data_IF_898988602791
#
_entry.id   IF_898988602791
#
_cell.length_a   1.000
_cell.length_b   1.000
_cell.length_c   1.000
_cell.angle_alpha   90.00
_cell.angle_beta   90.00
_cell.angle_gamma   90.00
#
_symmetry.space_group_name_H-M   'P 1'
#
loop_
_entity.id
_entity.type
_entity.pdbx_description
1 polymer ?
#
# COMPACT_ATOMS: atom_id res chain seq x y z
N UNK A 1 20.23 36.53 2.56
CA UNK A 1 19.37 35.17 2.00
C UNK A 1 19.02 34.89 1.05
N UNK A 2 19.26 34.11 0.28
CA UNK A 2 19.27 34.08 -0.93
C UNK A 2 18.27 33.12 -1.61
N UNK A 3 17.50 32.93 -2.80
CA UNK A 3 16.93 31.86 -3.47
C UNK A 3 17.11 31.91 -4.40
N UNK A 4 17.14 30.62 -5.03
CA UNK A 4 17.70 30.30 -6.44
C UNK A 4 16.89 29.43 -7.07
N UNK A 5 16.31 29.36 -8.38
CA UNK A 5 15.68 28.65 -9.11
C UNK A 5 16.77 27.58 -9.45
N UNK A 6 16.83 26.29 -8.74
CA UNK A 6 17.75 25.17 -10.27
C UNK A 6 17.47 25.13 -11.35
N UNK A 7 18.04 25.46 -12.52
CA UNK A 7 17.64 24.70 -13.65
C UNK A 7 18.36 23.33 -13.89
N UNK A 8 17.72 22.92 -14.67
CA UNK A 8 18.14 21.73 -15.29
C UNK A 8 18.53 21.86 -16.93
N UNK A 9 19.04 20.94 -17.56
CA UNK A 9 19.63 20.78 -18.77
C UNK A 9 18.74 21.91 -20.22
N UNK A 10 17.49 21.81 -19.90
CA UNK A 10 16.61 22.39 -20.61
C UNK A 10 16.20 23.57 -20.11
N UNK A 11 16.38 24.34 -19.04
CA UNK A 11 16.50 25.89 -18.53
C UNK A 11 14.95 25.23 -17.62
N UNK A 12 14.76 24.33 -17.17
CA UNK A 12 13.46 24.39 -16.54
C UNK A 12 13.63 24.19 -15.10
N UNK A 13 13.39 24.65 -14.01
CA UNK A 13 13.13 25.01 -12.90
C UNK A 13 12.86 23.60 -12.17
N UNK A 14 13.77 22.88 -11.66
CA UNK A 14 13.07 21.50 -11.06
C UNK A 14 13.48 21.93 -9.47
N UNK A 15 13.55 22.52 -9.09
CA UNK A 15 14.12 22.78 -7.50
C UNK A 15 14.29 23.84 -6.56
N UNK A 16 14.15 24.56 -5.62
CA UNK A 16 14.08 25.76 -5.25
C UNK A 16 15.29 26.21 -4.24
N UNK A 17 16.60 26.36 -4.22
CA UNK A 17 17.38 26.50 -3.18
C UNK A 17 17.44 27.54 -1.96
N UNK A 18 17.90 27.40 -0.90
CA UNK A 18 18.11 28.74 0.06
C UNK A 18 19.54 28.69 0.32
N UNK A 19 20.13 29.48 0.20
CA UNK A 19 21.39 30.17 0.58
C UNK A 19 21.84 30.99 1.28
N UNK A 20 22.82 31.02 2.24
CA UNK A 20 23.63 32.27 2.68
C UNK A 20 24.03 33.09 2.17
N UNK A 21 24.67 33.00 1.03
CA UNK A 21 25.61 33.72 0.17
C UNK A 21 25.12 34.08 -1.23
N UNK A 22 25.31 35.23 -1.44
CA UNK A 22 25.46 34.79 -3.32
C UNK A 22 26.48 33.97 -3.59
N UNK A 23 25.35 33.01 -5.35
CA UNK A 23 26.10 32.07 -5.72
C UNK A 23 25.48 32.20 -7.67
N UNK A 24 26.98 32.58 -7.79
CA UNK A 24 26.93 32.77 -9.25
C UNK A 24 27.41 31.53 -10.08
N UNK A 25 26.17 30.75 -10.37
CA UNK A 25 26.35 29.82 -11.25
C UNK A 25 25.16 29.69 -12.70
N UNK A 26 25.16 29.47 -13.67
CA UNK A 26 24.43 29.27 -15.18
C UNK A 26 23.55 28.22 -14.66
N UNK A 27 23.23 27.28 -13.93
CA UNK A 27 22.28 26.49 -13.26
C UNK A 27 21.45 27.01 -12.39
N UNK A 28 21.35 28.32 -11.45
CA UNK A 28 20.91 28.47 -10.66
C UNK A 28 20.51 29.94 -11.08
N UNK A 29 19.13 30.61 -10.89
CA UNK A 29 18.75 31.90 -11.23
C UNK A 29 18.66 32.70 -10.13
N UNK A 30 18.86 33.79 -9.82
CA UNK A 30 18.45 34.66 -8.35
C UNK A 30 16.98 34.37 -8.52
N UNK A 31 15.79 34.47 -7.52
CA UNK A 31 14.46 34.20 -7.15
C UNK A 31 14.05 35.46 -6.02
N UNK A 32 13.11 35.96 -6.05
CA UNK A 32 13.21 36.96 -5.26
C UNK A 32 12.31 36.22 -3.75
N UNK A 33 11.75 35.24 -4.15
CA UNK A 33 11.10 34.41 -2.93
C UNK A 33 11.30 32.61 -3.23
N UNK A 34 11.16 31.81 -2.40
CA UNK A 34 11.36 30.54 -2.56
C UNK A 34 9.90 29.89 -2.98
N UNK A 35 9.02 30.43 -3.96
CA UNK A 35 8.27 30.18 -4.50
C UNK A 35 7.64 29.02 -5.12
N UNK A 36 7.08 27.87 -4.72
CA UNK A 36 6.72 27.03 -5.85
C UNK A 36 6.13 27.38 -7.09
N UNK A 37 5.32 28.33 -7.13
CA UNK A 37 5.05 29.00 -8.32
C UNK A 37 6.21 28.97 -9.73
N UNK A 38 7.60 29.29 -9.42
CA UNK A 38 8.86 29.04 -10.41
C UNK A 38 9.16 27.56 -10.72
N UNK A 39 8.63 26.29 -10.01
CA UNK A 39 8.94 24.71 -10.03
C UNK A 39 8.27 25.10 -11.66
N UNK A 40 8.76 23.88 -12.49
CA UNK A 40 8.71 23.35 -13.50
C UNK A 40 8.23 24.69 -14.69
N UNK A 41 8.90 25.96 -14.04
CA UNK A 41 8.88 26.87 -15.36
C UNK A 41 10.30 26.95 -16.26
N UNK A 42 10.36 27.30 -17.42
CA UNK A 42 11.15 26.83 -18.07
C UNK A 42 11.68 29.28 -17.96
N UNK A 43 13.34 29.28 -17.91
CA UNK A 43 13.74 30.31 -18.04
C UNK A 43 14.54 30.72 -19.51
N UNK A 44 14.06 31.91 -20.21
CA UNK A 44 14.74 31.91 -21.33
C UNK A 44 14.59 33.67 -21.39
N UNK A 45 15.76 34.00 -22.42
CA UNK A 45 15.88 35.52 -22.59
C UNK A 45 15.45 36.74 -21.31
N UNK A 46 16.15 35.81 -19.82
CA UNK A 46 15.53 37.01 -18.32
C UNK A 46 13.77 37.01 -18.06
N UNK A 47 13.29 36.25 -18.87
CA UNK A 47 12.26 35.59 -19.11
C UNK A 47 11.67 34.29 -18.04
N UNK A 48 10.53 34.36 -17.04
CA UNK A 48 9.88 32.84 -16.86
C UNK A 48 9.01 32.52 -17.98
N UNK A 49 8.63 31.30 -18.43
CA UNK A 49 7.27 30.54 -19.42
C UNK A 49 6.37 30.96 -18.26
N UNK A 50 5.42 31.13 -19.60
CA UNK A 50 3.64 30.96 -19.05
C UNK A 50 3.34 29.56 -18.62
N UNK A 51 3.99 28.36 -19.21
CA UNK A 51 3.16 27.32 -19.64
C UNK A 51 4.37 26.50 -18.23
N UNK A 52 4.12 25.59 -17.71
CA UNK A 52 4.48 24.33 -16.67
C UNK A 52 4.63 23.09 -17.70
N UNK A 53 6.17 22.87 -17.18
CA UNK A 53 6.92 21.63 -17.86
C UNK A 53 7.15 20.79 -16.91
N UNK A 54 6.04 20.32 -16.09
CA UNK A 54 5.48 19.08 -15.47
C UNK A 54 5.90 17.76 -16.05
N UNK A 55 6.74 16.79 -15.71
CA UNK A 55 6.89 15.83 -16.19
C UNK A 55 5.46 14.95 -16.45
N UNK A 56 4.59 14.79 -17.56
CA UNK A 56 3.56 14.13 -17.15
C UNK A 56 4.21 12.65 -16.84
N UNK A 57 3.38 12.09 -15.67
CA UNK A 57 3.83 10.72 -15.51
C UNK A 57 3.58 9.83 -16.61
N UNK A 58 4.07 9.04 -17.11
CA UNK A 58 3.66 8.13 -18.24
C UNK A 58 3.50 6.54 -17.83
N UNK A 59 3.35 6.73 -16.97
CA UNK A 59 3.76 5.06 -15.71
C UNK A 59 2.42 4.21 -16.31
N UNK A 60 2.44 3.50 -16.80
CA UNK A 60 1.16 2.53 -17.09
C UNK A 60 0.48 2.07 -16.21
N UNK A 61 -0.82 3.06 -16.50
CA UNK A 61 -1.84 2.17 -15.39
C UNK A 61 -2.28 0.34 -14.96
N UNK A 62 -1.81 0.12 -15.79
CA UNK A 62 -1.71 -1.66 -16.29
C UNK A 62 -1.51 -2.29 -14.95
N UNK A 63 -0.19 -2.25 -13.70
CA UNK A 63 -0.05 -2.41 -12.95
C UNK A 63 -0.55 -2.60 -11.76
N UNK A 64 -1.01 -1.20 -11.38
CA UNK A 64 -2.22 -0.76 -10.88
C UNK A 64 -3.29 -1.63 -11.25
N UNK A 65 -4.28 -1.45 -11.45
CA UNK A 65 -5.26 -2.21 -11.98
C UNK A 65 -4.86 -3.99 -11.67
N UNK A 66 -4.04 -4.31 -12.54
CA UNK A 66 -3.31 -5.61 -11.64
C UNK A 66 -3.39 -6.35 -10.63
N UNK A 67 -2.60 -5.40 -10.00
CA UNK A 67 -2.73 -5.18 -8.49
C UNK A 67 -3.88 -5.24 -7.80
N UNK A 68 -4.97 -3.87 -8.03
CA UNK A 68 -6.35 -4.39 -7.45
C UNK A 68 -6.81 -5.38 -7.98
N UNK A 69 -6.83 -6.18 -8.75
CA UNK A 69 -7.28 -7.47 -9.53
C UNK A 69 -6.90 -8.95 -8.54
N UNK A 70 -5.60 -8.90 -8.63
CA UNK A 70 -4.82 -9.68 -7.45
C UNK A 70 -5.37 -9.41 -5.58
N UNK A 71 -5.83 -8.34 -5.50
CA UNK A 71 -5.94 -8.20 -4.19
C UNK A 71 -7.54 -8.39 -3.49
N UNK A 72 -8.40 -8.46 -4.89
CA UNK A 72 -9.71 -8.49 -4.58
C UNK A 72 -9.76 -10.08 -4.74
N UNK A 73 -9.16 -10.86 -6.10
CA UNK A 73 -8.89 -12.40 -5.35
C UNK A 73 -8.33 -13.28 -4.24
N UNK A 74 -7.06 -12.00 -3.48
CA UNK A 74 -6.98 -13.08 -2.59
C UNK A 74 -7.64 -12.90 -1.54
N UNK A 75 -8.83 -11.31 -1.01
CA UNK A 75 -9.48 -11.54 -0.26
C UNK A 75 -11.08 -12.58 -0.70
N UNK A 76 -11.06 -12.94 -1.51
CA UNK A 76 -11.67 -14.24 -1.69
C UNK A 76 -11.01 -15.17 -1.30
N UNK A 77 -10.18 -15.44 -1.75
CA UNK A 77 -9.70 -17.31 -1.41
C UNK A 77 -9.52 -17.04 -0.07
N UNK A 78 -9.16 -15.93 0.80
CA UNK A 78 -9.00 -15.62 2.21
C UNK A 78 -10.41 -15.75 3.09
N UNK A 79 -11.15 -15.33 2.17
CA UNK A 79 -12.60 -15.67 3.00
C UNK A 79 -13.07 -16.97 2.88
N UNK A 80 -12.99 -17.61 1.67
CA UNK A 80 -13.54 -18.65 1.44
C UNK A 80 -12.54 -20.06 2.42
N UNK A 81 -11.87 -20.15 2.27
CA UNK A 81 -10.60 -20.79 3.58
C UNK A 81 -11.02 -20.84 5.02
N UNK A 82 -11.43 -18.78 5.08
CA UNK A 82 -11.92 -18.95 6.64
C UNK A 82 -13.18 -19.91 6.84
N UNK A 83 -14.19 -19.77 5.94
CA UNK A 83 -15.65 -20.34 5.57
C UNK A 83 -15.08 -21.75 6.34
N UNK A 84 -14.56 -22.75 4.94
CA UNK A 84 -13.75 -24.11 4.93
C UNK A 84 -13.37 -24.40 6.35
N UNK A 85 -12.74 -23.58 6.91
CA UNK A 85 -11.72 -23.59 8.38
C UNK A 85 -12.90 -23.89 9.64
N UNK A 86 -14.39 -23.07 9.75
CA UNK A 86 -15.26 -23.37 10.51
C UNK A 86 -16.05 -24.30 10.56
N UNK A 87 -16.01 -24.55 8.94
CA UNK A 87 -17.31 -25.64 8.98
C UNK A 87 -16.02 -26.92 9.39
N UNK A 88 -15.42 -26.70 9.37
CA UNK A 88 -13.86 -28.44 9.43
C UNK A 88 -14.04 -28.33 11.04
N UNK A 89 -13.78 -27.53 11.84
CA UNK A 89 -14.12 -26.94 13.38
C UNK A 89 -15.44 -27.75 13.87
N UNK A 90 -16.35 -27.13 13.19
CA UNK A 90 -17.84 -27.74 13.48
C UNK A 90 -17.84 -29.14 13.50
N UNK A 91 -17.28 -29.95 12.54
CA UNK A 91 -17.54 -31.22 12.06
C UNK A 91 -16.62 -31.77 13.05
N UNK A 92 -15.43 -31.33 13.13
CA UNK A 92 -14.75 -32.32 14.34
C UNK A 92 -15.21 -31.91 16.24
N UNK A 93 -16.06 -30.93 15.94
CA UNK A 93 -16.47 -30.86 17.47
C UNK A 93 -17.81 -31.73 18.12
N UNK A 94 -18.44 -32.00 16.58
CA UNK A 94 -19.42 -33.31 16.51
C UNK A 94 -18.77 -34.38 16.66
N UNK A 95 -18.35 -34.93 15.93
CA UNK A 95 -17.41 -36.24 15.97
C UNK A 95 -16.85 -36.07 17.01
N UNK A 96 -16.15 -35.51 18.08
CA UNK A 96 -15.55 -35.42 19.23
C UNK A 96 -16.98 -35.85 20.64
N UNK A 97 -17.81 -35.03 19.99
CA UNK A 97 -18.91 -35.06 20.88
C UNK A 97 -19.56 -36.76 21.08
N UNK A 98 -19.70 -36.92 19.55
CA UNK A 98 -20.19 -38.60 19.24
C UNK A 98 -19.54 -39.03 19.64
N UNK A 99 -18.13 -38.87 19.95
CA UNK A 99 -17.40 -40.22 20.25
C UNK A 99 -17.46 -40.18 21.60
N UNK A 100 -17.58 -39.34 22.46
CA UNK A 100 -17.46 -39.14 24.22
C UNK A 100 -18.92 -39.57 24.68
N UNK A 101 -20.10 -39.94 23.73
CA UNK A 101 -21.19 -40.57 24.09
C UNK A 101 -21.45 -42.00 24.36
N UNK A 102 -20.56 -42.46 22.64
CA UNK A 102 -20.35 -43.65 22.77
C UNK A 102 -19.76 -44.40 23.27
N UNK A 103 -18.58 -43.80 24.66
CA UNK A 103 -18.26 -43.76 25.82
C UNK A 103 -18.34 -44.10 26.62
N UNK A 104 -19.48 -43.60 26.77
CA UNK A 104 -20.76 -43.27 27.98
C UNK A 104 -21.24 -43.94 28.12
N UNK A 105 -21.54 -44.69 27.00
CA UNK A 105 -22.73 -45.54 26.93
C UNK A 105 -22.51 -47.17 27.78
N UNK A 106 -21.02 -47.34 26.83
CA UNK A 106 -20.60 -48.51 27.07
C UNK A 106 -19.66 -48.55 28.46
N UNK A 107 -19.53 -47.62 29.20
CA UNK A 107 -18.92 -47.59 30.53
C UNK A 107 -20.56 -47.58 31.48
N UNK A 108 -22.13 -46.96 30.98
CA UNK A 108 -22.86 -47.77 31.64
C UNK A 108 -23.40 -49.02 31.40
N UNK A 109 -23.33 -49.88 30.46
CA UNK A 109 -23.09 -51.57 30.04
C UNK A 109 -22.59 -52.15 30.80
N UNK A 110 -21.10 -51.87 31.58
CA UNK A 110 -20.18 -52.32 32.13
C UNK A 110 -20.41 -52.35 33.64
N UNK A 111 -21.33 -51.08 34.06
CA UNK A 111 -21.42 -50.62 35.14
C UNK A 111 -22.43 -51.30 35.93
N UNK A 112 -23.85 -51.39 35.26
CA UNK A 112 -24.97 -51.99 35.36
C UNK A 112 -25.09 -53.62 35.33
N UNK A 113 -24.66 -53.91 34.34
CA UNK A 113 -24.43 -55.54 34.94
C UNK A 113 -23.89 -56.02 36.04
N UNK A 114 -23.29 -55.30 36.86
CA UNK A 114 -22.69 -55.77 38.31
C UNK A 114 -23.53 -56.29 39.28
N UNK A 115 -25.10 -55.25 39.03
CA UNK A 115 -25.63 -55.51 40.40
C UNK A 115 -26.78 -57.00 40.53
N UNK A 116 -26.82 -58.09 39.59
CA UNK A 116 -27.63 -59.43 40.15
C UNK A 116 -26.39 -60.41 40.30
N UNK A 117 -25.88 -60.13 41.57
CA UNK A 117 -25.10 -61.45 42.51
C UNK A 117 -25.04 -61.62 43.90
#
# INVERSE_FOLDING_TARGET
>A
MYFYAQLNENKVCIGISQLSGEVIQDNLIEIPSADSGYLWKKFENGAWSTGSFEPQSTAPISEFEELKVKNTALQTDLTNTKLAMAELVEQQQADKLSSQLALAEVIESIMGGGATA
#
